data_IF_656104320011
#
_entry.id   IF_656104320011
#
_cell.length_a   1.000
_cell.length_b   1.000
_cell.length_c   1.000
_cell.angle_alpha   90.00
_cell.angle_beta   90.00
_cell.angle_gamma   90.00
#
_symmetry.space_group_name_H-M   'P 1'
#
loop_
_entity.id
_entity.type
_entity.pdbx_description
1 polymer ?
#
# COMPACT_ATOMS: atom_id res chain seq x y z
N UNK A 1 -0.02 -12.07 23.53
CA UNK A 1 0.36 -11.43 23.11
C UNK A 1 2.31 -11.22 23.38
N UNK A 2 2.58 -11.24 24.50
CA UNK A 2 4.03 -10.48 24.44
C UNK A 2 5.09 -11.70 24.28
N UNK A 3 4.43 -13.10 24.51
CA UNK A 3 5.17 -14.46 23.99
C UNK A 3 5.63 -14.28 22.21
N UNK A 4 4.68 -14.26 21.56
CA UNK A 4 4.76 -13.69 19.93
C UNK A 4 6.08 -12.51 20.01
N UNK A 5 5.44 -11.64 20.19
CA UNK A 5 6.48 -10.59 20.39
C UNK A 5 7.87 -10.82 20.46
N UNK A 6 7.97 -10.96 21.47
CA UNK A 6 9.60 -11.83 21.93
C UNK A 6 9.89 -12.44 21.33
N UNK A 7 9.55 -14.04 20.66
CA UNK A 7 9.42 -14.59 19.74
C UNK A 7 10.20 -13.94 18.19
N UNK A 8 9.53 -12.94 18.18
CA UNK A 8 9.68 -11.94 16.50
C UNK A 8 10.90 -10.72 16.78
N UNK A 9 11.58 -10.47 18.30
CA UNK A 9 12.06 -10.15 18.43
C UNK A 9 13.35 -10.85 18.41
N UNK A 10 13.40 -11.76 18.69
CA UNK A 10 14.72 -12.95 18.82
C UNK A 10 14.93 -12.95 17.32
N UNK A 11 13.62 -13.64 16.54
CA UNK A 11 14.09 -13.57 15.39
C UNK A 11 14.69 -12.63 14.46
N UNK A 12 14.09 -11.48 14.82
CA UNK A 12 14.64 -9.63 13.99
C UNK A 12 16.09 -10.06 14.71
N UNK A 13 16.26 -10.27 15.95
CA UNK A 13 17.91 -9.91 16.00
C UNK A 13 18.91 -10.75 15.82
N UNK A 14 18.65 -12.23 15.64
CA UNK A 14 19.63 -13.10 14.82
C UNK A 14 19.32 -12.86 13.37
N UNK A 15 18.57 -12.75 12.84
CA UNK A 15 18.16 -12.86 11.21
C UNK A 15 17.41 -11.45 10.61
N UNK A 16 17.97 -10.87 10.83
CA UNK A 16 17.18 -9.02 10.50
C UNK A 16 16.32 -8.74 9.46
N UNK A 17 17.00 -9.72 8.01
CA UNK A 17 16.47 -9.65 6.65
C UNK A 17 15.77 -10.40 6.76
N UNK A 18 15.94 -12.10 7.18
CA UNK A 18 14.87 -12.85 6.66
C UNK A 18 13.74 -12.41 7.59
N UNK A 19 13.95 -12.41 8.96
CA UNK A 19 12.70 -12.22 9.67
C UNK A 19 11.49 -11.02 8.96
N UNK A 20 12.09 -9.77 8.33
CA UNK A 20 11.87 -8.96 7.69
C UNK A 20 10.87 -9.23 6.47
N UNK A 21 11.55 -10.06 5.35
CA UNK A 21 11.10 -10.65 4.28
C UNK A 21 10.03 -11.48 4.46
N UNK A 22 10.02 -12.54 5.26
CA UNK A 22 9.12 -12.89 5.47
C UNK A 22 7.94 -12.25 6.33
N UNK A 23 8.31 -11.28 7.09
CA UNK A 23 6.45 -10.98 7.62
C UNK A 23 6.33 -9.97 6.68
N UNK A 24 6.99 -9.30 5.80
CA UNK A 24 6.32 -8.06 4.72
C UNK A 24 5.49 -9.03 4.37
N UNK A 25 5.90 -10.27 3.23
CA UNK A 25 5.19 -11.05 2.25
C UNK A 25 3.93 -11.51 3.20
N UNK A 26 3.71 -11.86 4.41
CA UNK A 26 2.91 -12.20 5.31
C UNK A 26 1.98 -11.08 5.36
N UNK A 27 1.73 -9.90 5.49
CA UNK A 27 1.21 -9.17 6.04
C UNK A 27 0.60 -8.16 4.88
N UNK A 28 1.15 -8.72 3.24
CA UNK A 28 1.01 -8.11 2.22
C UNK A 28 -0.25 -8.95 1.90
N UNK A 29 0.07 -10.56 1.93
CA UNK A 29 -1.30 -11.36 1.79
C UNK A 29 -2.11 -11.34 2.87
N UNK A 30 -1.97 -10.93 4.17
CA UNK A 30 -3.43 -11.07 5.01
C UNK A 30 -4.13 -9.28 4.43
N UNK A 31 -3.24 -8.35 4.00
CA UNK A 31 -3.94 -7.41 3.63
C UNK A 31 -4.38 -7.11 2.34
N UNK A 32 -4.11 -7.73 1.48
CA UNK A 32 -4.87 -7.89 0.37
C UNK A 32 -6.09 -8.65 0.50
N UNK A 33 -6.56 -9.85 1.31
CA UNK A 33 -7.02 -10.43 1.72
C UNK A 33 -8.42 -9.39 2.30
N UNK A 34 -8.12 -9.04 3.43
CA UNK A 34 -8.54 -7.72 4.05
C UNK A 34 -9.44 -6.74 2.84
N UNK A 35 -8.21 -6.36 2.07
CA UNK A 35 -9.14 -5.31 1.19
C UNK A 35 -10.16 -5.76 0.41
N UNK A 36 -9.67 -6.94 0.11
CA UNK A 36 -10.79 -7.93 -1.07
C UNK A 36 -11.89 -8.24 -0.08
N UNK A 37 -11.90 -8.56 1.46
CA UNK A 37 -13.45 -8.54 2.14
C UNK A 37 -14.15 -7.40 2.18
N UNK A 38 -13.42 -6.19 2.45
CA UNK A 38 -13.77 -4.95 2.39
C UNK A 38 -14.80 -4.18 1.37
N UNK A 39 -14.13 -4.76 -0.13
CA UNK A 39 -14.56 -4.18 -1.07
C UNK A 39 -16.16 -5.08 -1.30
N UNK A 40 -15.48 -6.13 -1.00
CA UNK A 40 -17.43 -7.33 -1.24
C UNK A 40 -18.22 -6.78 -0.21
N UNK A 41 -18.26 -6.80 1.26
CA UNK A 41 -19.29 -6.22 1.76
C UNK A 41 -19.48 -4.81 1.85
N UNK A 42 -18.50 -3.52 1.31
CA UNK A 42 -19.10 -2.02 1.16
C UNK A 42 -19.50 -2.26 -0.29
N UNK A 43 -19.28 -3.05 -1.51
CA UNK A 43 -20.19 -3.25 -2.83
C UNK A 43 -21.85 -3.64 -2.62
N UNK A 44 -21.64 -4.53 -1.42
CA UNK A 44 -23.07 -5.51 -1.14
C UNK A 44 -23.86 -4.34 -0.41
N UNK A 45 -23.67 -3.94 0.68
CA UNK A 45 -23.91 -2.38 1.37
C UNK A 45 -24.52 -1.20 -0.06
N UNK A 46 -23.87 -0.65 -0.55
CA UNK A 46 -24.32 0.16 -1.84
C UNK A 46 -25.59 -0.32 -2.02
N UNK A 47 -25.20 -1.82 -3.20
CA UNK A 47 -26.40 -2.31 -4.13
C UNK A 47 -27.39 -2.66 -3.37
N UNK A 48 -27.40 -2.98 -2.35
CA UNK A 48 -29.15 -2.99 -1.56
C UNK A 48 -29.46 -1.66 -1.10
N UNK A 49 -28.66 -0.66 -1.56
CA UNK A 49 -29.34 0.63 -1.11
C UNK A 49 -29.87 1.51 -2.44
N UNK A 50 -29.48 0.99 -3.78
CA UNK A 50 -30.51 1.19 -4.71
C UNK A 50 -31.29 0.57 -5.58
N UNK A 51 -31.60 -0.95 -5.04
CA UNK A 51 -32.46 -2.06 -6.11
C UNK A 51 -33.18 -2.83 -4.95
N UNK A 52 -34.59 -2.92 -5.23
CA UNK A 52 -35.88 -4.09 -5.00
C UNK A 52 -35.21 -5.11 -4.95
N UNK A 53 -35.39 -5.97 -3.90
CA UNK A 53 -34.19 -7.25 -4.14
C UNK A 53 -35.07 -8.00 -5.00
N UNK A 54 -34.61 -8.44 -5.86
CA UNK A 54 -35.00 -9.53 -6.59
C UNK A 54 -34.22 -10.80 -6.65
N UNK A 55 -34.48 -11.79 -5.80
CA UNK A 55 -33.36 -12.59 -5.37
C UNK A 55 -33.44 -13.80 -6.67
N UNK A 56 -32.09 -13.96 -6.78
CA UNK A 56 -31.60 -14.75 -7.91
C UNK A 56 -30.29 -15.73 -6.16
N UNK A 57 -30.59 -16.46 -6.15
CA UNK A 57 -29.68 -17.13 -5.41
C UNK A 57 -28.57 -18.04 -5.64
N UNK A 58 -28.40 -17.76 -6.65
CA UNK A 58 -27.27 -18.43 -8.08
C UNK A 58 -26.10 -17.25 -7.32
N UNK A 59 -26.08 -15.72 -7.44
CA UNK A 59 -25.35 -14.89 -7.28
C UNK A 59 -24.59 -14.60 -6.11
N UNK A 60 -25.20 -15.09 -5.24
CA UNK A 60 -24.80 -15.01 -3.61
C UNK A 60 -23.05 -15.64 -3.73
N UNK A 61 -23.13 -16.76 -4.41
CA UNK A 61 -21.76 -17.75 -4.32
C UNK A 61 -20.64 -17.00 -5.18
N UNK A 62 -21.04 -16.29 -6.32
CA UNK A 62 -19.93 -15.46 -7.22
C UNK A 62 -19.27 -14.30 -6.56
N UNK A 63 -19.73 -13.53 -5.44
CA UNK A 63 -19.33 -12.44 -4.75
C UNK A 63 -18.26 -12.71 -3.51
N UNK A 64 -18.20 -14.18 -3.12
CA UNK A 64 -17.56 -14.75 -2.16
C UNK A 64 -16.13 -15.46 -2.09
N UNK A 65 -15.44 -15.21 -3.58
CA UNK A 65 -14.24 -15.75 -3.92
C UNK A 65 -13.12 -15.07 -3.85
N UNK A 66 -11.87 -14.69 -2.39
CA UNK A 66 -11.36 -14.29 -2.52
C UNK A 66 -10.69 -14.75 -3.89
N UNK A 67 -9.85 -14.15 -4.26
CA UNK A 67 -8.96 -14.04 -5.50
C UNK A 67 -7.55 -14.15 -4.91
N UNK A 68 -7.55 -15.84 -4.33
CA UNK A 68 -6.10 -16.44 -4.27
C UNK A 68 -4.59 -15.75 -5.15
N UNK A 69 -4.72 -15.80 -6.43
CA UNK A 69 -3.94 -15.33 -7.49
C UNK A 69 -3.59 -14.03 -7.04
N UNK A 70 -4.13 -13.04 -6.79
CA UNK A 70 -4.39 -11.49 -6.29
C UNK A 70 -3.47 -11.57 -4.72
N UNK A 71 -4.03 -12.61 -4.08
CA UNK A 71 -2.95 -12.74 -2.54
C UNK A 71 -1.78 -13.24 -2.54
N UNK A 72 -1.48 -14.11 -3.64
CA UNK A 72 0.07 -14.82 -3.90
C UNK A 72 0.76 -13.46 -4.90
N UNK A 73 0.37 -13.01 -5.59
CA UNK A 73 0.56 -11.81 -6.50
C UNK A 73 1.26 -10.77 -5.08
N UNK A 74 0.36 -10.31 -4.55
CA UNK A 74 0.78 -9.13 -3.23
C UNK A 74 1.86 -9.77 -2.42
N UNK A 75 1.50 -10.97 -1.95
CA UNK A 75 2.40 -11.45 -0.69
C UNK A 75 3.72 -11.69 -1.35
N UNK A 76 3.98 -12.00 -2.77
CA UNK A 76 5.11 -12.32 -3.60
C UNK A 76 5.58 -10.96 -3.55
N UNK A 77 5.01 -9.45 -3.63
CA UNK A 77 5.42 -8.90 -3.80
C UNK A 77 6.07 -7.95 -2.62
N UNK A 78 5.62 -8.69 -1.33
CA UNK A 78 6.25 -8.22 -0.09
C UNK A 78 7.05 -8.56 -0.04
N UNK A 79 7.60 -10.00 -0.19
CA UNK A 79 8.67 -10.81 0.03
C UNK A 79 9.62 -10.41 -1.29
N UNK A 80 9.41 -10.68 -2.41
CA UNK A 80 10.68 -10.05 -3.19
C UNK A 80 10.82 -8.53 -3.33
N UNK A 81 9.88 -7.49 -3.12
CA UNK A 81 10.86 -6.57 -3.09
C UNK A 81 10.56 -5.45 -1.94
N UNK A 82 9.26 -5.51 -0.82
CA UNK A 82 8.89 -4.44 0.13
C UNK A 82 10.39 -4.92 1.12
N UNK A 83 10.49 -6.32 1.32
CA UNK A 83 10.97 -7.12 1.86
C UNK A 83 12.58 -6.56 2.45
N UNK A 84 12.95 -7.00 1.24
CA UNK A 84 14.64 -6.81 1.27
C UNK A 84 14.91 -4.87 1.16
N UNK A 85 13.94 -5.10 -0.03
CA UNK A 85 14.61 -3.08 -0.37
C UNK A 85 13.83 -2.24 0.77
N UNK A 86 12.90 -2.52 1.40
CA UNK A 86 12.51 -1.59 2.67
C UNK A 86 13.84 -2.08 3.55
N UNK A 87 13.99 -2.94 4.29
CA UNK A 87 14.97 -3.29 4.94
C UNK A 87 16.23 -2.17 4.59
N UNK A 88 17.12 -3.24 3.29
CA UNK A 88 17.89 -1.63 3.02
C UNK A 88 18.06 -0.54 2.99
N UNK A 89 16.69 -0.34 2.28
CA UNK A 89 16.35 1.45 1.92
C UNK A 89 16.53 2.20 3.73
N UNK A 90 15.81 1.58 4.58
CA UNK A 90 15.63 2.30 6.01
C UNK A 90 17.31 2.33 7.04
N UNK A 91 17.66 1.20 6.25
CA UNK A 91 18.93 1.32 7.06
C UNK A 91 20.23 1.85 6.46
N UNK A 92 20.16 2.35 5.13
CA UNK A 92 20.76 2.83 4.40
C UNK A 92 20.52 4.39 4.46
N UNK A 93 19.18 4.89 4.60
CA UNK A 93 19.04 5.94 4.86
C UNK A 93 19.28 6.77 6.38
N UNK A 94 18.99 6.17 7.34
CA UNK A 94 19.68 5.87 8.59
C UNK A 94 21.01 6.35 8.84
N UNK A 95 22.23 5.32 7.81
CA UNK A 95 23.12 5.05 8.10
C UNK A 95 23.82 6.83 7.03
N UNK A 96 23.11 6.89 5.67
CA UNK A 96 23.54 7.79 4.68
C UNK A 96 23.38 9.74 5.76
N UNK A 97 22.33 9.76 6.44
CA UNK A 97 22.08 10.64 7.29
C UNK A 97 23.16 11.10 8.35
N UNK A 98 23.35 10.63 9.16
CA UNK A 98 24.44 10.12 10.27
C UNK A 98 25.72 10.59 9.71
N UNK A 99 26.44 9.69 8.45
CA UNK A 99 27.39 9.69 8.09
C UNK A 99 27.64 11.07 6.97
N UNK A 100 26.70 11.20 6.16
CA UNK A 100 26.91 12.77 5.10
C UNK A 100 26.00 13.48 5.94
N UNK A 101 25.08 14.18 6.05
CA UNK A 101 24.60 14.89 6.49
C UNK A 101 24.66 15.61 8.14
N UNK A 102 25.45 14.34 8.91
CA UNK A 102 25.75 14.69 9.82
C UNK A 102 24.88 15.19 10.94
N UNK A 103 23.34 14.99 10.79
CA UNK A 103 22.62 14.88 11.57
C UNK A 103 22.54 14.29 13.02
N UNK A 104 22.27 15.00 14.04
CA UNK A 104 21.76 14.24 15.42
C UNK A 104 20.87 13.82 15.11
N UNK A 105 20.93 12.30 16.14
CA UNK A 105 20.14 11.20 15.81
C UNK A 105 19.05 11.80 16.31
N UNK A 106 17.68 11.44 16.31
CA UNK A 106 16.07 11.85 16.78
C UNK A 106 15.73 13.32 16.64
N UNK A 107 16.57 14.19 15.84
CA UNK A 107 16.89 15.49 15.63
C UNK A 107 15.32 15.40 15.08
N UNK A 108 14.76 17.14 14.89
CA UNK A 108 13.29 17.02 14.22
C UNK A 108 14.13 17.07 12.71
N UNK A 109 15.38 18.18 12.36
CA UNK A 109 15.90 17.72 11.64
C UNK A 109 16.17 16.78 10.93
N UNK A 110 16.86 15.91 11.10
CA UNK A 110 16.96 14.55 10.97
C UNK A 110 15.75 13.52 10.66
N UNK A 111 14.58 13.86 11.21
CA UNK A 111 13.56 13.23 10.85
C UNK A 111 12.47 13.90 9.56
N UNK A 112 12.73 14.93 9.27
CA UNK A 112 12.14 15.64 8.59
C UNK A 112 13.17 15.53 7.10
N UNK A 113 14.42 15.62 6.99
CA UNK A 113 15.20 15.04 6.34
C UNK A 113 14.94 13.58 5.56
N UNK A 114 15.08 12.83 6.35
CA UNK A 114 14.40 11.23 6.16
C UNK A 114 13.14 11.38 5.60
N UNK A 115 11.99 11.77 6.07
CA UNK A 115 10.81 11.73 5.65
C UNK A 115 10.95 12.32 3.93
N UNK A 116 11.33 13.41 3.71
CA UNK A 116 11.66 14.35 2.24
C UNK A 116 12.16 12.80 1.21
N UNK A 117 13.28 12.98 1.69
CA UNK A 117 14.02 11.56 0.92
C UNK A 117 13.21 10.59 0.85
N UNK A 118 12.17 9.92 1.92
CA UNK A 118 11.51 8.84 1.29
C UNK A 118 10.40 9.32 0.54
N UNK A 119 9.84 10.35 0.79
CA UNK A 119 8.84 10.67 0.05
C UNK A 119 8.86 11.26 -1.51
N UNK A 120 9.96 11.46 -1.56
CA UNK A 120 10.34 11.67 -3.15
C UNK A 120 10.95 10.63 -3.75
N UNK A 121 12.18 9.96 -3.04
CA UNK A 121 12.61 9.16 -3.82
C UNK A 121 12.28 7.59 -3.71
N UNK A 122 11.82 7.67 -2.59
CA UNK A 122 11.31 6.04 -2.99
C UNK A 122 9.51 5.71 -2.92
N UNK A 123 9.08 6.85 -2.22
CA UNK A 123 7.18 6.93 -2.62
C UNK A 123 7.02 7.08 -4.18
N UNK A 124 7.96 7.47 -5.18
CA UNK A 124 7.19 7.69 -6.57
C UNK A 124 8.01 5.83 -7.34
N UNK A 125 8.98 5.86 -7.00
CA UNK A 125 9.40 4.51 -7.06
C UNK A 125 8.70 3.29 -6.82
N UNK A 126 8.46 3.48 -5.74
CA UNK A 126 8.31 1.93 -4.96
C UNK A 126 6.23 1.78 -6.02
N UNK A 127 5.79 3.03 -5.85
CA UNK A 127 4.27 3.10 -6.42
C UNK A 127 4.19 2.89 -7.80
N UNK A 128 5.45 3.07 -8.78
CA UNK A 128 5.93 2.94 -10.21
C UNK A 128 5.83 1.58 -10.34
N UNK A 129 6.85 0.39 -9.44
CA UNK A 129 6.91 -0.90 -9.12
C UNK A 129 5.79 -1.35 -9.06
N UNK A 130 5.08 -1.14 -7.95
CA UNK A 130 3.87 -1.78 -7.66
C UNK A 130 3.08 -2.11 -9.06
N UNK A 131 2.72 -0.39 -9.83
CA UNK A 131 1.94 -0.49 -10.70
C UNK A 131 2.66 -1.32 -11.83
N UNK A 132 3.18 -1.56 -11.99
CA UNK A 132 4.15 -2.04 -13.26
C UNK A 132 4.07 -3.34 -13.04
N UNK A 133 4.32 -3.91 -11.75
CA UNK A 133 3.85 -5.57 -11.31
C UNK A 133 2.84 -5.79 -10.71
N UNK A 134 2.36 -5.31 -10.40
CA UNK A 134 0.59 -5.51 -10.24
C UNK A 134 0.03 -5.98 -12.12
N UNK A 135 0.16 -4.84 -12.94
CA UNK A 135 -0.32 -4.97 -14.19
C UNK A 135 0.26 -6.25 -14.84
N UNK A 136 1.59 -6.54 -14.55
CA UNK A 136 1.92 -8.05 -15.08
C UNK A 136 1.85 -9.26 -14.96
N UNK A 137 1.63 -9.06 -13.16
CA UNK A 137 0.62 -10.23 -12.59
C UNK A 137 -0.43 -10.45 -12.81
N UNK A 138 -1.50 -9.60 -13.30
CA UNK A 138 -2.68 -9.51 -14.08
C UNK A 138 -2.85 -10.03 -15.39
N UNK A 139 -1.14 -10.04 -15.88
CA UNK A 139 -1.46 -10.66 -17.38
C UNK A 139 -2.16 -9.56 -18.46
N UNK A 140 -1.57 -8.27 -17.91
CA UNK A 140 -1.69 -7.17 -18.52
C UNK A 140 -0.61 -7.32 -19.79
N UNK A 141 -0.94 -6.51 -21.04
CA UNK A 141 0.30 -6.34 -21.75
C UNK A 141 1.31 -4.60 -21.26
N UNK A 142 2.63 -4.82 -22.17
CA UNK A 142 3.53 -3.97 -21.79
C UNK A 142 2.92 -2.14 -22.14
N UNK A 143 1.92 -2.37 -23.16
CA UNK A 143 1.51 -0.96 -23.43
C UNK A 143 0.14 -0.59 -22.85
N UNK A 144 -0.46 -1.72 -22.19
CA UNK A 144 -1.53 -1.70 -21.20
C UNK A 144 -1.03 -1.12 -20.00
N UNK A 145 -0.35 -1.40 -19.41
CA UNK A 145 0.77 -1.08 -18.15
C UNK A 145 0.74 0.14 -18.38
N UNK A 146 1.38 0.51 -19.22
CA UNK A 146 2.19 2.33 -20.19
C UNK A 146 0.82 2.95 -19.51
N UNK A 147 -0.75 2.81 -20.28
CA UNK A 147 -1.25 3.58 -20.36
C UNK A 147 -1.89 3.64 -18.50
N UNK A 148 -2.42 2.45 -18.33
CA UNK A 148 -2.81 2.33 -17.02
C UNK A 148 -1.90 2.49 -15.85
N UNK A 149 -0.36 3.10 -15.62
CA UNK A 149 0.39 4.00 -14.84
C UNK A 149 0.39 5.11 -15.55
N UNK A 150 0.29 5.70 -16.50
CA UNK A 150 -0.09 7.18 -17.17
C UNK A 150 -0.90 7.31 -16.36
N UNK A 151 -2.39 7.17 -16.64
CA UNK A 151 -3.70 7.54 -15.91
C UNK A 151 -3.44 7.50 -14.63
N UNK A 152 -3.39 6.83 -13.82
CA UNK A 152 -3.53 6.40 -12.65
C UNK A 152 -2.19 6.65 -11.43
N UNK A 153 -1.13 7.08 -12.13
CA UNK A 153 0.34 6.96 -10.98
C UNK A 153 -0.05 8.69 -10.48
N UNK A 154 -0.47 9.85 -11.41
CA UNK A 154 -0.17 10.95 -10.60
C UNK A 154 -1.25 11.11 -9.87
N UNK A 155 -2.44 10.87 -9.91
CA UNK A 155 -3.14 10.61 -9.06
C UNK A 155 -3.13 10.13 -7.75
N UNK A 156 -2.68 8.63 -7.50
CA UNK A 156 -2.09 7.75 -6.71
C UNK A 156 -0.98 8.70 -6.19
N UNK A 157 0.06 9.07 -6.50
CA UNK A 157 1.05 10.25 -5.97
C UNK A 157 0.69 11.43 -5.22
N UNK A 158 -0.28 11.67 -5.57
CA UNK A 158 -1.27 12.99 -4.83
C UNK A 158 -1.74 12.29 -3.47
N UNK A 159 -2.49 11.34 -3.59
CA UNK A 159 -3.18 10.73 -2.64
C UNK A 159 -2.55 9.70 -1.03
N UNK A 160 -1.19 9.34 -1.90
CA UNK A 160 -0.54 8.56 -0.89
C UNK A 160 0.66 9.95 0.04
N UNK A 161 0.88 10.72 -1.30
CA UNK A 161 2.00 12.09 -0.68
C UNK A 161 1.07 12.41 -0.01
N UNK A 162 -0.41 12.89 0.27
CA UNK A 162 -0.88 13.59 1.23
C UNK A 162 -0.63 12.55 2.90
N UNK A 163 -1.21 11.38 2.62
CA UNK A 163 -0.77 10.98 4.16
C UNK A 163 0.42 10.10 4.39
N UNK A 164 1.26 9.30 3.32
CA UNK A 164 2.35 8.65 3.99
C UNK A 164 3.47 10.02 4.26
N UNK A 165 3.72 10.89 4.36
CA UNK A 165 4.59 11.84 4.89
C UNK A 165 4.68 11.89 6.09
N UNK A 166 2.95 12.03 6.71
CA UNK A 166 2.97 12.39 7.92
C UNK A 166 2.59 10.45 8.80
N UNK A 167 2.72 9.50 8.07
CA UNK A 167 2.75 8.35 8.92
C UNK A 167 4.52 7.74 8.66
N UNK A 168 5.02 8.33 7.76
CA UNK A 168 6.89 8.25 7.48
C UNK A 168 7.14 8.94 8.23
N UNK A 169 6.86 10.34 8.84
CA UNK A 169 7.74 11.09 9.88
C UNK A 169 7.31 10.48 11.19
N UNK A 170 5.79 9.78 11.64
CA UNK A 170 5.74 9.38 13.25
C UNK A 170 6.43 8.26 12.90
N UNK A 171 6.83 6.96 11.80
CA UNK A 171 7.44 6.25 11.68
C UNK A 171 9.41 6.33 12.33
N UNK A 172 9.75 7.36 11.48
CA UNK A 172 11.54 7.78 11.85
C UNK A 172 11.61 8.57 13.56
N UNK A 173 10.57 9.22 13.53
CA UNK A 173 10.51 9.59 14.76
C UNK A 173 10.26 8.89 16.39
N UNK A 174 9.25 7.83 16.19
CA UNK A 174 8.76 6.93 17.41
C UNK A 174 9.47 5.49 17.27
N UNK A 175 9.82 5.10 15.74
CA UNK A 175 10.31 3.76 15.68
C UNK A 175 11.78 3.33 15.10
N UNK A 176 12.33 2.00 16.01
CA UNK A 176 13.75 2.23 15.92
C UNK A 176 13.77 1.52 14.58
N UNK A 177 14.50 1.63 13.79
CA UNK A 177 14.92 1.48 13.00
C UNK A 177 14.99 -0.19 12.37
N UNK A 178 15.21 -0.71 12.70
CA UNK A 178 14.73 -2.27 12.89
C UNK A 178 13.02 -2.94 12.72
N UNK A 179 12.50 -2.04 13.32
CA UNK A 179 10.75 -2.05 13.17
C UNK A 179 10.47 -0.98 11.85
N UNK A 180 11.13 0.00 11.45
CA UNK A 180 10.39 0.62 10.83
C UNK A 180 10.01 0.13 9.10
N UNK A 181 10.19 -1.20 8.86
CA UNK A 181 9.77 -1.61 7.77
C UNK A 181 8.31 -2.51 8.39
N UNK A 182 8.55 -2.86 9.63
CA UNK A 182 6.95 -3.53 10.27
C UNK A 182 6.18 -2.67 10.00
N UNK A 183 6.22 -1.45 11.04
CA UNK A 183 5.47 -0.44 10.82
C UNK A 183 4.69 0.02 9.48
N UNK A 184 5.40 0.10 8.60
CA UNK A 184 5.15 0.30 7.50
C UNK A 184 4.31 -0.43 6.79
N UNK A 185 4.49 -2.09 6.87
CA UNK A 185 3.72 -2.46 6.33
C UNK A 185 2.34 -2.67 6.81
N UNK A 186 1.81 -2.69 8.37
CA UNK A 186 0.51 -2.80 8.85
C UNK A 186 -0.29 -1.23 8.67
N UNK A 187 0.77 -0.46 8.22
CA UNK A 187 0.18 0.74 7.54
C UNK A 187 -0.40 0.61 6.26
N UNK A 188 0.52 -0.02 5.14
CA UNK A 188 -0.12 -0.65 3.84
C UNK A 188 -1.18 -1.45 4.08
N UNK A 189 -1.44 -2.63 5.08
CA UNK A 189 -2.17 -3.18 5.08
C UNK A 189 -3.93 -2.33 5.27
N UNK A 190 -3.64 -0.77 6.43
CA UNK A 190 -4.93 -0.54 6.78
C UNK A 190 -5.09 0.33 5.64
N UNK A 191 -4.14 0.95 4.50
CA UNK A 191 -4.21 2.11 3.43
C UNK A 191 -5.06 1.15 2.27
N UNK A 192 -4.71 -0.16 1.69
CA UNK A 192 -5.57 -1.32 1.29
C UNK A 192 -6.75 -1.19 1.29
N UNK A 193 -6.97 -1.48 2.56
CA UNK A 193 -8.25 -1.70 3.44
C UNK A 193 -8.98 -0.33 2.90
N UNK A 194 -8.28 1.40 3.10
CA UNK A 194 -8.75 2.49 2.64
C UNK A 194 -9.05 2.53 1.64
N UNK A 195 -8.61 2.18 1.20
CA UNK A 195 -8.63 2.38 -0.72
C UNK A 195 -9.47 1.76 -1.07
N UNK A 196 -9.55 0.49 -0.37
CA UNK A 196 -10.77 -0.51 -1.27
C UNK A 196 -11.82 -0.32 -1.01
N UNK A 197 -11.96 0.12 0.70
CA UNK A 197 -13.40 1.04 0.73
C UNK A 197 -13.37 2.30 0.12
N UNK A 198 -12.97 3.29 -0.06
CA UNK A 198 -12.81 4.55 -0.92
C UNK A 198 -13.55 4.05 -2.16
N UNK A 199 -12.65 2.91 -3.18
CA UNK A 199 -13.18 2.68 -4.33
C UNK A 199 -15.02 2.58 -4.26
N UNK A 200 -14.89 2.37 -3.66
CA UNK A 200 -16.58 1.64 -3.81
C UNK A 200 -17.71 2.62 -2.99
N UNK A 201 -17.20 3.58 -2.80
CA UNK A 201 -18.24 5.11 -2.72
C UNK A 201 -18.33 5.68 -3.60
N UNK A 202 -19.31 5.15 -4.87
CA UNK A 202 -19.00 6.01 -6.04
C UNK A 202 -19.70 7.32 -5.79
N UNK A 203 -20.75 7.56 -4.89
CA UNK A 203 -21.24 8.95 -4.94
C UNK A 203 -20.65 10.23 -3.95
N UNK A 204 -19.85 9.71 -3.53
CA UNK A 204 -19.17 11.17 -2.24
C UNK A 204 -19.23 12.29 -2.67
N UNK A 205 -19.77 13.09 -2.40
CA UNK A 205 -19.34 14.80 -2.72
C UNK A 205 -18.21 15.08 -2.71
N UNK A 206 -17.42 14.94 -1.46
CA UNK A 206 -16.03 14.94 -1.39
C UNK A 206 -15.01 14.39 -2.13
N UNK A 207 -15.37 13.20 -2.87
CA UNK A 207 -14.35 12.56 -4.18
C UNK A 207 -14.62 13.56 -5.08
N UNK A 208 -16.08 13.93 -5.72
CA UNK A 208 -15.67 14.69 -6.39
C UNK A 208 -14.95 16.29 -6.41
N UNK A 209 -14.92 16.58 -5.71
CA UNK A 209 -14.33 17.69 -5.28
C UNK A 209 -12.61 16.86 -5.17
N UNK A 210 -12.25 15.77 -4.63
CA UNK A 210 -11.24 15.28 -4.65
C UNK A 210 -10.93 14.79 -5.88
N UNK A 211 -11.40 14.56 -7.33
CA UNK A 211 -11.42 14.41 -8.81
C UNK A 211 -11.34 15.81 -8.91
N UNK A 212 -11.74 16.85 -8.76
CA UNK A 212 -11.42 18.43 -9.09
C UNK A 212 -10.41 18.61 -8.86
N UNK A 213 -9.65 18.41 -7.89
CA UNK A 213 -8.20 19.02 -7.60
C UNK A 213 -7.16 17.87 -7.77
N UNK A 214 -7.59 16.22 -8.57
CA UNK A 214 -6.73 16.02 -9.09
C UNK A 214 -7.14 15.51 -10.64
N UNK A 215 -6.66 16.38 -11.77
CA UNK A 215 -7.58 16.03 -13.04
C UNK A 215 -7.50 14.74 -13.70
N UNK A 216 -7.97 14.02 -13.09
CA UNK A 216 -7.92 12.71 -14.09
C UNK A 216 -8.66 12.80 -15.07
N UNK A 217 -7.80 12.78 -15.85
CA UNK A 217 -8.50 13.13 -17.58
C UNK A 217 -9.09 11.88 -17.89
N UNK A 218 -10.65 11.93 -17.62
CA UNK A 218 -11.46 11.22 -18.55
C UNK A 218 -11.13 10.72 -19.38
N UNK A 219 -10.95 9.87 -19.82
CA UNK A 219 -11.49 8.98 -21.26
C UNK A 219 -12.65 8.32 -21.16
N UNK A 220 -13.19 10.03 -22.04
CA UNK A 220 -14.74 9.83 -23.02
C UNK A 220 -14.49 8.35 -23.77
N UNK A 221 -14.56 6.95 -23.25
CA UNK A 221 -14.61 5.95 -24.42
C UNK A 221 -15.62 5.08 -23.84
N UNK A 222 -16.78 5.29 -23.99
CA UNK A 222 -17.97 4.23 -24.69
C UNK A 222 -19.30 4.87 -24.57
N UNK A 223 -19.76 4.97 -25.29
CA UNK A 223 -21.39 5.45 -25.91
C UNK A 223 -21.64 5.83 -27.23
N UNK A 224 -22.20 4.30 -27.59
CA UNK A 224 -22.10 4.21 -29.38
C UNK A 224 -23.46 5.37 -29.71
#
# INVERSE_FOLDING_TARGET
MLKLWKWYQNCLAVHPVKTQVISSGVIWGFGDIAAQIITHYTAKKYQNQDEKPVFDTSDENKIKKINWKRVATTSLFGFTFVGPVGHFWYEGLDRFIKSRVLLRENSFSFVATKTVIDSIIFGPLDLLVFFTYMGFAAGKSWPQIKEDVKRDFFPALILEGGIWPIVQFANFRFVPVRYQLLYVNFFCLLDSCFLSWIEQQHDASWKKWLKSLLPLKEDKGQGG
#
